data_IF_212917063107
#
_entry.id   IF_212917063107
#
_cell.length_a   1.000
_cell.length_b   1.000
_cell.length_c   1.000
_cell.angle_alpha   90.00
_cell.angle_beta   90.00
_cell.angle_gamma   90.00
#
_symmetry.space_group_name_H-M   'P 1'
#
loop_
_entity.id
_entity.type
_entity.pdbx_description
1 polymer ?
#
# COMPACT_ATOMS: atom_id res chain seq x y z
N UNK A 1 -11.29 -4.87 15.96
CA UNK A 1 -10.69 -6.03 15.37
C UNK A 1 -10.61 -5.12 14.06
N UNK A 2 -9.23 -5.50 13.71
CA UNK A 2 -8.47 -4.86 12.82
C UNK A 2 -9.32 -4.84 11.82
N UNK A 3 -10.10 -3.82 10.32
CA UNK A 3 -10.52 -3.93 9.31
C UNK A 3 -9.31 -4.88 8.41
N UNK A 4 -10.16 -5.70 7.62
CA UNK A 4 -9.50 -6.30 6.70
C UNK A 4 -9.44 -5.32 4.81
N UNK A 5 -8.23 -5.38 4.72
CA UNK A 5 -8.13 -4.76 3.01
C UNK A 5 -8.14 -5.32 1.73
N UNK A 6 -8.20 -5.08 0.77
CA UNK A 6 -7.58 -5.78 -0.40
C UNK A 6 -7.83 -4.69 -1.49
N UNK A 7 -6.66 -4.88 -1.82
CA UNK A 7 -6.40 -3.81 -3.40
C UNK A 7 -7.50 -5.02 -4.61
N UNK A 8 -7.79 -4.28 -5.18
CA UNK A 8 -8.48 -4.01 -6.69
C UNK A 8 -7.97 -5.67 -7.35
N UNK A 9 -8.34 -6.44 -7.36
CA UNK A 9 -7.65 -7.69 -8.11
C UNK A 9 -6.78 -8.22 -7.16
N UNK A 10 -6.29 -8.46 -6.30
CA UNK A 10 -5.43 -9.02 -5.28
C UNK A 10 -6.20 -10.06 -5.07
N UNK A 11 -5.54 -11.42 -4.54
CA UNK A 11 -6.35 -12.45 -4.24
C UNK A 11 -6.59 -12.31 -2.67
N UNK A 12 -4.94 -11.65 -2.30
CA UNK A 12 -4.29 -11.53 -0.93
C UNK A 12 -5.61 -10.45 0.00
N UNK A 13 -5.64 -11.04 1.00
CA UNK A 13 -6.58 -10.34 1.92
C UNK A 13 -5.25 -9.61 3.28
N UNK A 14 -5.63 -8.40 3.54
CA UNK A 14 -4.69 -7.47 4.68
C UNK A 14 -5.15 -7.45 5.55
N UNK A 15 -4.76 -7.50 6.58
CA UNK A 15 -4.74 -6.47 7.94
C UNK A 15 -3.47 -5.75 8.51
N UNK A 16 -4.24 -5.01 9.22
CA UNK A 16 -2.96 -4.78 10.63
C UNK A 16 -2.57 -5.59 11.46
N UNK A 17 -1.38 -5.49 11.49
CA UNK A 17 -0.29 -6.74 12.38
C UNK A 17 -1.29 -6.42 13.81
N UNK A 18 -0.60 -7.56 14.68
CA UNK A 18 -1.26 -7.55 16.22
C UNK A 18 0.31 -6.76 16.89
N UNK A 19 1.12 -6.84 16.05
CA UNK A 19 2.73 -6.65 16.85
C UNK A 19 3.26 -4.96 16.31
N UNK A 20 1.99 -4.20 15.10
CA UNK A 20 2.85 -3.25 14.95
C UNK A 20 3.09 -1.91 15.79
N UNK A 21 4.39 -1.63 15.33
CA UNK A 21 4.07 -0.07 16.42
C UNK A 21 4.46 1.00 15.59
N UNK A 22 3.99 2.14 15.95
CA UNK A 22 3.94 3.18 15.03
C UNK A 22 5.10 3.71 15.09
N UNK A 23 6.51 3.39 15.55
CA UNK A 23 8.07 3.76 14.84
C UNK A 23 8.04 3.36 13.37
N UNK A 24 7.69 1.67 13.65
CA UNK A 24 7.92 1.30 12.47
C UNK A 24 7.72 1.57 10.78
N UNK A 25 5.90 2.18 11.34
CA UNK A 25 5.42 3.06 10.19
C UNK A 25 6.26 3.91 9.44
N UNK A 26 7.25 4.95 10.40
CA UNK A 26 8.06 6.00 10.04
C UNK A 26 9.15 5.48 9.36
N UNK A 27 9.71 4.22 9.62
CA UNK A 27 10.92 3.52 9.21
C UNK A 27 11.01 2.93 7.82
N UNK A 28 9.36 2.74 7.22
CA UNK A 28 9.07 2.22 5.73
C UNK A 28 8.40 3.54 5.14
N UNK A 29 8.75 4.85 5.57
CA UNK A 29 8.31 5.73 4.86
C UNK A 29 6.46 6.26 4.89
N UNK A 30 6.18 5.59 5.49
CA UNK A 30 4.69 6.62 6.13
C UNK A 30 4.67 7.88 6.80
N UNK A 31 4.53 8.47 6.25
CA UNK A 31 3.85 10.20 6.57
C UNK A 31 2.84 9.93 7.18
N UNK A 32 2.86 10.70 8.67
CA UNK A 32 2.07 10.99 9.46
C UNK A 32 0.96 12.21 8.76
N UNK A 33 -0.02 12.63 9.03
CA UNK A 33 -1.02 13.30 8.55
C UNK A 33 -1.33 14.45 9.76
N UNK A 34 -1.94 15.70 9.10
CA UNK A 34 -2.36 16.50 10.57
C UNK A 34 -3.45 15.80 11.14
N UNK A 35 -4.28 15.10 10.99
CA UNK A 35 -5.12 14.21 11.84
C UNK A 35 -4.78 13.02 12.49
N UNK A 36 -3.11 13.07 12.47
CA UNK A 36 -2.59 12.10 13.53
C UNK A 36 -2.25 10.53 12.55
N UNK A 37 -3.22 10.29 11.32
CA UNK A 37 -3.45 9.20 10.55
C UNK A 37 -1.94 9.33 9.96
N UNK A 38 -1.39 7.80 9.63
CA UNK A 38 -0.38 7.16 8.55
C UNK A 38 -0.54 7.18 6.87
N UNK A 39 -0.35 7.64 6.05
CA UNK A 39 -0.29 7.75 4.63
C UNK A 39 1.31 6.78 4.11
N UNK A 40 1.36 5.96 3.39
CA UNK A 40 2.33 5.47 2.43
C UNK A 40 2.00 6.10 1.19
N UNK A 41 2.45 6.63 0.52
CA UNK A 41 2.25 6.61 -1.05
C UNK A 41 3.51 6.11 -1.79
N UNK A 42 3.45 4.73 -2.70
CA UNK A 42 4.71 3.99 -2.94
C UNK A 42 4.36 3.85 -4.37
N UNK A 43 5.37 4.59 -5.36
CA UNK A 43 5.19 4.59 -6.59
C UNK A 43 5.51 3.11 -7.17
N UNK A 44 4.86 2.39 -7.73
CA UNK A 44 4.96 0.64 -8.33
C UNK A 44 5.12 1.02 -9.60
N UNK A 45 5.49 2.30 -10.57
CA UNK A 45 5.75 2.29 -11.93
C UNK A 45 6.65 3.62 -11.89
N UNK A 46 7.00 4.29 -13.60
CA UNK A 46 7.34 5.44 -14.08
C UNK A 46 8.60 5.28 -13.73
N UNK A 47 9.35 4.89 -14.20
CA UNK A 47 11.00 4.64 -14.19
C UNK A 47 11.05 5.45 -15.43
N UNK A 48 10.46 5.72 -16.52
CA UNK A 48 10.69 6.73 -17.61
C UNK A 48 9.61 7.60 -17.78
N UNK A 49 9.71 9.10 -17.76
CA UNK A 49 8.55 10.45 -17.72
C UNK A 49 7.23 9.67 -19.37
N UNK A 50 7.45 8.86 -20.10
CA UNK A 50 6.40 8.41 -21.07
C UNK A 50 6.13 6.95 -20.63
N UNK A 51 6.28 6.39 -19.87
CA UNK A 51 5.44 5.09 -19.50
C UNK A 51 4.40 5.63 -17.95
N UNK A 52 3.46 4.84 -18.41
CA UNK A 52 1.76 5.15 -17.52
C UNK A 52 2.99 4.98 -16.12
N UNK A 53 2.50 5.86 -14.96
CA UNK A 53 3.20 5.78 -13.45
C UNK A 53 1.90 5.70 -12.75
N UNK A 54 1.82 4.82 -11.69
CA UNK A 54 1.50 4.32 -10.65
C UNK A 54 1.51 4.11 -9.46
N UNK A 55 0.80 4.27 -8.26
CA UNK A 55 1.07 4.71 -7.38
C UNK A 55 0.62 3.38 -5.91
N UNK A 56 0.92 2.82 -5.18
CA UNK A 56 0.77 2.28 -4.34
C UNK A 56 0.16 3.38 -2.74
N UNK A 57 -1.44 3.23 -2.50
CA UNK A 57 -1.63 4.08 -1.56
C UNK A 57 -2.17 3.30 -0.62
N UNK A 58 -1.44 3.49 1.01
CA UNK A 58 -1.84 2.74 2.21
C UNK A 58 -2.09 4.03 3.19
N UNK A 59 -3.42 3.78 3.87
CA UNK A 59 -3.67 4.78 4.67
C UNK A 59 -3.78 3.29 6.39
N UNK A 60 -3.31 4.18 7.54
CA UNK A 60 -3.46 3.39 8.47
C UNK A 60 -4.18 5.06 9.24
N UNK A 61 -5.12 4.16 10.12
CA UNK A 61 -5.81 5.27 10.68
C UNK A 61 -4.77 5.81 12.07
N UNK A 62 -5.18 6.77 12.77
CA UNK A 62 -3.95 7.00 14.30
C UNK A 62 -4.57 6.18 15.47
N UNK A 63 -5.97 5.33 15.74
CA UNK A 63 -6.07 4.64 16.50
C UNK A 63 -5.15 2.74 15.97
N UNK A 64 -4.63 2.49 15.17
CA UNK A 64 -3.93 1.22 14.08
C UNK A 64 -5.11 0.61 14.06
N UNK A 65 -6.35 0.40 13.75
CA UNK A 65 -7.44 -0.30 13.75
C UNK A 65 -7.95 -0.43 12.16
N UNK A 66 -7.66 0.81 11.28
CA UNK A 66 -8.50 0.99 10.13
C UNK A 66 -7.54 1.14 9.49
N UNK A 67 -7.23 0.01 8.12
CA UNK A 67 -6.39 0.18 7.47
C UNK A 67 -7.52 -0.10 5.99
N UNK A 68 -6.63 1.06 4.52
CA UNK A 68 -7.41 0.81 3.84
C UNK A 68 -5.96 1.18 2.56
N UNK A 69 -6.47 0.36 1.37
CA UNK A 69 -5.17 0.07 0.40
C UNK A 69 -5.71 -0.11 -0.63
N UNK A 70 -5.29 1.30 -1.62
CA UNK A 70 -5.88 1.01 -2.87
C UNK A 70 -4.52 1.09 -4.09
N UNK A 71 -4.66 0.85 -5.10
CA UNK A 71 -3.57 1.02 -6.53
C UNK A 71 -4.36 2.00 -7.07
N UNK A 72 -3.56 3.11 -7.52
CA UNK A 72 -3.70 4.50 -8.04
C UNK A 72 -3.38 4.79 -9.54
N UNK A 73 -3.62 5.91 -10.50
CA UNK A 73 -2.28 5.86 -11.48
C UNK A 73 -1.63 7.63 -10.55
N UNK A 74 -1.01 8.12 -11.42
CA UNK A 74 -0.01 9.07 -10.75
C UNK A 74 -1.02 10.42 -10.14
N UNK A 75 -1.70 10.69 -10.91
CA UNK A 75 -2.62 11.61 -9.89
C UNK A 75 -3.28 11.27 -8.69
N UNK A 76 -3.05 10.00 -8.16
CA UNK A 76 -3.74 9.45 -6.79
C UNK A 76 -4.99 9.50 -6.14
N UNK A 77 -5.59 9.75 -7.29
CA UNK A 77 -6.85 9.91 -7.59
C UNK A 77 -7.97 8.97 -8.04
N UNK A 78 -7.47 8.38 -8.79
CA UNK A 78 -8.38 7.19 -9.43
C UNK A 78 -7.65 5.52 -9.25
N UNK A 79 -8.58 5.02 -8.73
CA UNK A 79 -8.23 3.53 -8.48
C UNK A 79 -8.12 3.00 -9.65
N UNK A 80 -7.18 1.93 -9.62
CA UNK A 80 -6.51 1.08 -11.25
C UNK A 80 -6.64 0.05 -10.36
N UNK A 81 -7.18 -0.95 -11.62
CA UNK A 81 -6.61 -2.61 -11.02
C UNK A 81 -5.44 -3.23 -11.77
N UNK A 82 -4.22 -3.32 -11.37
CA UNK A 82 -2.89 -3.36 -11.87
C UNK A 82 -2.85 -4.76 -12.14
N UNK A 83 -3.35 -5.73 -11.87
CA UNK A 83 -3.60 -7.04 -11.91
C UNK A 83 -4.48 -7.48 -13.15
N UNK A 84 -5.04 -6.42 -14.38
CA UNK A 84 -5.62 -6.57 -15.39
C UNK A 84 -4.71 -5.64 -16.53
N UNK A 85 -3.84 -4.55 -15.99
CA UNK A 85 -3.03 -4.09 -17.09
C UNK A 85 -2.29 -5.00 -17.94
N UNK A 86 -2.16 -4.24 -19.01
CA UNK A 86 -0.96 -5.19 -19.99
C UNK A 86 0.16 -4.85 -20.03
N UNK A 87 1.17 -5.99 -19.62
CA UNK A 87 2.48 -6.03 -19.44
C UNK A 87 2.73 -5.39 -17.95
N UNK A 88 1.79 -5.64 -17.52
CA UNK A 88 1.95 -5.40 -15.46
C UNK A 88 2.87 -6.18 -15.22
N UNK A 89 4.29 -6.74 -15.24
CA UNK A 89 5.04 -7.75 -14.73
C UNK A 89 5.62 -6.68 -13.81
N UNK A 90 6.17 -5.82 -14.05
CA UNK A 90 7.23 -4.87 -13.39
C UNK A 90 6.35 -4.37 -12.22
N UNK A 91 4.93 -3.65 -12.55
CA UNK A 91 4.25 -3.36 -11.51
C UNK A 91 3.57 -4.14 -10.54
N UNK A 92 3.50 -5.22 -10.76
CA UNK A 92 3.23 -6.26 -9.62
C UNK A 92 4.15 -6.71 -9.23
N UNK A 93 5.55 -6.83 -9.80
CA UNK A 93 6.75 -7.25 -8.65
C UNK A 93 6.94 -5.91 -8.37
N UNK A 94 6.94 -4.52 -8.16
CA UNK A 94 7.45 -3.27 -7.27
C UNK A 94 6.16 -3.47 -6.29
N UNK A 95 4.77 -3.55 -6.77
CA UNK A 95 3.67 -3.70 -5.71
C UNK A 95 4.05 -4.79 -4.61
N UNK A 96 4.07 -6.23 -5.40
CA UNK A 96 4.79 -7.25 -4.09
C UNK A 96 5.75 -6.90 -2.80
N UNK A 97 6.88 -6.10 -4.00
CA UNK A 97 8.19 -6.01 -3.05
C UNK A 97 7.68 -4.92 -1.70
N UNK A 98 6.93 -4.07 -2.13
CA UNK A 98 6.38 -3.32 -1.18
C UNK A 98 5.66 -3.80 0.06
N UNK A 99 4.55 -4.95 -0.69
CA UNK A 99 4.02 -5.40 0.49
C UNK A 99 4.89 -6.36 1.56
N UNK A 100 5.18 -6.98 0.58
CA UNK A 100 6.81 -7.81 1.43
C UNK A 100 7.27 -7.02 2.55
N UNK A 101 7.96 -5.85 2.10
CA UNK A 101 8.61 -5.16 3.47
C UNK A 101 7.54 -4.87 4.57
N UNK A 102 6.32 -4.46 4.53
CA UNK A 102 5.32 -4.20 5.22
C UNK A 102 4.75 -5.56 6.01
N UNK A 103 4.93 -6.41 5.39
CA UNK A 103 4.79 -8.37 6.24
C UNK A 103 6.03 -8.10 7.04
N UNK A 104 7.25 -8.48 6.39
CA UNK A 104 8.34 -8.32 7.13
C UNK A 104 8.59 -7.63 8.77
N UNK A 105 8.40 -6.32 8.37
CA UNK A 105 8.67 -4.80 9.46
C UNK A 105 6.97 -5.45 10.54
N UNK A 106 6.58 -6.37 10.57
CA UNK A 106 5.14 -6.77 11.18
C UNK A 106 4.23 -5.42 11.48
N UNK A 107 4.06 -4.76 10.29
CA UNK A 107 3.46 -3.85 9.75
C UNK A 107 2.02 -4.40 9.43
N UNK A 108 1.78 -5.26 8.23
CA UNK A 108 0.84 -6.00 7.76
C UNK A 108 0.92 -7.41 8.44
N UNK A 109 -0.05 -7.92 7.92
CA UNK A 109 -0.35 -9.58 7.88
C UNK A 109 -1.25 -9.92 7.54
N UNK A 110 -1.35 -11.94 6.50
CA UNK A 110 -2.36 -12.26 5.59
C UNK A 110 -3.51 -12.81 6.42
N UNK A 111 -4.59 -12.88 5.37
CA UNK A 111 -5.96 -13.40 6.21
C UNK A 111 -6.42 -14.53 5.61
#
# INVERSE_FOLDING_TARGET
MATVATVSGDKRKYQISAAIKAYALTDVGFQRSQNGNFLLEQPISGISPYEESYKLKIRIMKDLKNLHMDTTDDSGMHVINIFQLKDNQEVIEQYNYTIQNLLDRDILSVV
#
